data_IF_077715084679
#
_entry.id   IF_077715084679
#
_cell.length_a   1.000
_cell.length_b   1.000
_cell.length_c   1.000
_cell.angle_alpha   90.00
_cell.angle_beta   90.00
_cell.angle_gamma   90.00
#
_symmetry.space_group_name_H-M   'P 1'
#
loop_
_entity.id
_entity.type
_entity.pdbx_description
1 polymer ?
#
# COMPACT_ATOMS: atom_id res chain seq x y z
N UNK A 1 5.93 8.55 -21.37
CA UNK A 1 5.10 8.96 -20.21
C UNK A 1 3.62 8.78 -20.73
N UNK A 2 2.36 8.65 -20.20
CA UNK A 2 0.92 8.31 -20.81
C UNK A 2 0.04 9.41 -20.02
N UNK A 3 -0.51 10.19 -20.80
CA UNK A 3 -1.50 10.88 -19.98
C UNK A 3 -2.77 10.80 -20.72
N UNK A 4 -3.72 10.65 -19.39
CA UNK A 4 -5.08 10.42 -19.46
C UNK A 4 -5.89 11.72 -19.17
N UNK A 5 -7.29 11.99 -20.31
CA UNK A 5 -7.75 13.25 -20.33
C UNK A 5 -8.14 13.71 -18.92
N UNK A 6 -8.18 13.28 -17.54
CA UNK A 6 -8.29 13.69 -16.36
C UNK A 6 -6.98 14.42 -16.15
N UNK A 7 -6.24 14.44 -16.72
CA UNK A 7 -4.59 15.34 -16.17
C UNK A 7 -3.91 14.04 -15.56
N UNK A 8 -4.08 13.09 -15.43
CA UNK A 8 -3.38 11.87 -14.94
C UNK A 8 -2.14 11.84 -15.40
N UNK A 9 -1.08 11.41 -15.34
CA UNK A 9 0.41 11.30 -15.72
C UNK A 9 0.64 9.90 -15.38
N UNK A 10 1.30 8.78 -16.13
CA UNK A 10 2.15 8.12 -15.95
C UNK A 10 3.10 7.99 -16.22
N UNK A 11 4.28 7.67 -15.58
CA UNK A 11 5.38 7.69 -15.86
C UNK A 11 5.80 5.66 -15.81
N UNK A 12 5.92 5.09 -17.00
CA UNK A 12 6.54 4.27 -18.29
C UNK A 12 7.96 4.02 -17.87
N UNK A 13 8.48 3.16 -17.72
CA UNK A 13 9.59 2.84 -17.42
C UNK A 13 9.77 1.34 -18.57
N UNK A 14 10.56 1.12 -19.50
CA UNK A 14 10.29 0.22 -20.24
C UNK A 14 12.18 -0.93 -19.40
N UNK A 15 11.56 -2.20 -19.09
CA UNK A 15 12.43 -3.19 -18.45
C UNK A 15 12.30 -4.26 -18.85
N UNK A 16 13.62 -5.12 -20.00
CA UNK A 16 13.05 -6.20 -20.44
C UNK A 16 12.07 -6.32 -21.77
N UNK A 17 11.76 -4.66 -22.28
CA UNK A 17 10.71 -4.87 -23.57
C UNK A 17 9.59 -5.26 -22.71
N UNK A 18 9.36 -4.60 -21.58
CA UNK A 18 7.92 -4.79 -21.06
C UNK A 18 7.85 -3.21 -20.52
N UNK A 19 6.47 -2.27 -20.42
CA UNK A 19 6.18 -1.42 -19.72
C UNK A 19 5.99 -1.34 -18.30
N UNK A 20 6.72 -1.09 -17.19
CA UNK A 20 7.01 -1.01 -15.92
C UNK A 20 6.44 0.39 -15.48
N UNK A 21 5.56 0.12 -14.30
CA UNK A 21 4.78 1.63 -13.98
C UNK A 21 6.09 2.18 -13.04
N UNK A 22 6.49 3.44 -13.58
CA UNK A 22 7.87 3.99 -12.77
C UNK A 22 7.00 5.06 -11.76
N UNK A 23 6.02 5.42 -11.94
CA UNK A 23 5.23 5.87 -10.66
C UNK A 23 4.31 6.88 -11.36
N UNK A 24 2.84 7.42 -10.22
CA UNK A 24 2.23 8.38 -10.91
C UNK A 24 2.13 9.69 -10.82
N UNK A 25 1.99 10.69 -11.16
CA UNK A 25 2.00 11.97 -11.37
C UNK A 25 0.31 12.01 -11.44
N UNK A 26 0.05 12.21 -11.01
CA UNK A 26 -1.75 12.44 -11.20
C UNK A 26 -1.96 13.89 -9.50
N UNK A 27 -3.11 14.77 -10.09
CA UNK A 27 -3.62 15.54 -9.11
C UNK A 27 -4.35 14.47 -8.79
N UNK A 28 -4.47 14.38 -7.15
CA UNK A 28 -5.40 13.64 -5.98
C UNK A 28 -6.39 13.90 -6.50
N UNK A 29 -6.83 12.76 -7.29
CA UNK A 29 -8.37 12.10 -7.59
C UNK A 29 -9.52 12.82 -6.63
N UNK A 30 -10.51 13.28 -6.74
CA UNK A 30 -11.26 14.17 -5.76
C UNK A 30 -11.62 13.69 -4.90
N UNK A 31 -11.13 11.77 -4.79
CA UNK A 31 -12.05 11.42 -3.50
C UNK A 31 -10.23 10.94 -2.69
N UNK A 32 -9.28 11.46 -3.00
CA UNK A 32 -8.47 10.69 -2.08
C UNK A 32 -8.04 11.26 -0.88
N UNK A 33 -7.52 10.46 -0.15
CA UNK A 33 -7.68 10.16 1.34
C UNK A 33 -6.62 12.33 1.92
N UNK A 34 -6.68 12.66 2.42
CA UNK A 34 -6.49 13.94 2.92
C UNK A 34 -6.26 13.45 4.37
N UNK A 35 -4.94 14.76 4.57
CA UNK A 35 -4.29 14.49 5.71
C UNK A 35 -4.99 14.09 7.32
N UNK A 36 -6.50 14.63 7.28
CA UNK A 36 -7.03 14.43 8.47
C UNK A 36 -7.83 13.49 8.33
N UNK A 37 -7.75 12.55 7.13
CA UNK A 37 -7.83 10.68 6.93
C UNK A 37 -7.00 9.95 7.59
N UNK A 38 -5.58 9.83 7.60
CA UNK A 38 -4.63 9.89 8.20
C UNK A 38 -4.80 9.55 9.54
N UNK A 39 -5.29 11.09 10.50
CA UNK A 39 -4.76 11.30 11.88
C UNK A 39 -6.20 10.71 12.27
N UNK A 40 -7.32 10.75 11.81
CA UNK A 40 -8.59 9.87 12.50
C UNK A 40 -7.94 8.65 12.58
N UNK A 41 -7.19 7.78 11.88
CA UNK A 41 -6.94 6.50 12.17
C UNK A 41 -5.68 6.10 13.51
N UNK A 42 -5.62 7.33 13.63
CA UNK A 42 -4.79 7.92 15.11
C UNK A 42 -3.08 7.33 14.87
N UNK A 43 -2.54 8.25 13.54
CA UNK A 43 -1.18 8.30 13.20
C UNK A 43 -0.89 9.59 13.76
N UNK A 44 0.15 10.21 14.01
CA UNK A 44 0.81 10.63 14.21
C UNK A 44 1.07 11.83 13.03
N UNK A 45 1.64 13.44 12.97
CA UNK A 45 1.60 13.71 11.80
C UNK A 45 2.73 13.58 11.14
N UNK A 46 4.25 13.20 11.75
CA UNK A 46 4.95 12.15 11.16
C UNK A 46 4.92 11.19 10.65
N UNK A 47 4.07 10.21 11.24
CA UNK A 47 3.67 8.87 10.39
C UNK A 47 2.96 9.22 9.51
N UNK A 48 1.83 10.38 9.62
CA UNK A 48 0.85 10.19 7.96
C UNK A 48 1.37 11.06 7.05
N UNK A 49 2.31 12.07 7.48
CA UNK A 49 3.65 12.62 6.50
C UNK A 49 4.70 11.30 5.86
N UNK A 50 4.86 10.60 6.40
CA UNK A 50 5.88 9.28 6.15
C UNK A 50 4.84 8.82 5.24
N UNK A 51 3.57 8.13 5.31
CA UNK A 51 3.08 7.60 4.66
C UNK A 51 2.66 8.00 3.63
N UNK A 52 1.91 9.23 3.23
CA UNK A 52 1.24 10.06 2.27
C UNK A 52 2.49 10.03 1.08
N UNK A 53 3.72 10.41 1.75
CA UNK A 53 5.08 10.36 0.37
C UNK A 53 5.16 8.89 0.11
N UNK A 54 5.17 7.90 0.91
CA UNK A 54 5.62 6.48 -0.08
C UNK A 54 4.95 5.90 -0.84
N UNK A 55 2.77 5.95 -0.20
CA UNK A 55 1.80 5.56 -0.80
C UNK A 55 1.96 6.11 -2.87
N UNK A 56 2.63 7.57 -3.30
CA UNK A 56 3.03 7.93 -3.90
C UNK A 56 3.36 6.85 -5.28
N UNK A 57 4.34 6.06 -4.21
CA UNK A 57 5.16 4.71 -5.60
C UNK A 57 4.03 3.59 -5.74
N UNK A 58 3.17 3.81 -4.84
CA UNK A 58 1.85 2.35 -4.68
C UNK A 58 0.97 2.85 -5.59
N UNK A 59 0.92 4.08 -6.14
CA UNK A 59 -0.86 4.50 -6.99
C UNK A 59 -1.96 5.21 -6.38
N UNK A 60 -0.69 5.84 -5.19
CA UNK A 60 -1.92 6.81 -4.86
C UNK A 60 -2.72 7.71 -6.00
N UNK A 61 -3.80 7.72 -6.29
CA UNK A 61 -4.88 7.70 -5.25
C UNK A 61 -5.54 6.34 -5.21
N UNK A 62 -5.02 4.65 -4.89
CA UNK A 62 -5.07 3.61 -4.72
C UNK A 62 -6.37 2.77 -5.93
N UNK A 63 -5.87 3.33 -6.89
CA UNK A 63 -6.90 3.01 -8.22
C UNK A 63 -5.55 1.98 -9.32
N UNK A 64 -4.78 1.70 -9.01
CA UNK A 64 -4.01 0.60 -9.17
C UNK A 64 -4.23 -0.75 -9.10
N UNK A 65 -4.50 -1.50 -9.80
CA UNK A 65 -4.98 -3.39 -9.22
C UNK A 65 -3.23 -4.10 -9.92
N UNK A 66 -3.00 -4.75 -9.73
CA UNK A 66 -1.80 -5.74 -9.94
C UNK A 66 -1.92 -6.83 -9.88
N UNK A 67 -2.16 -7.75 -11.39
CA UNK A 67 -2.00 -9.44 -10.94
C UNK A 67 -0.29 -9.90 -11.62
N UNK A 68 0.59 -9.76 -10.67
CA UNK A 68 1.78 -10.30 -11.42
C UNK A 68 2.14 -11.72 -11.40
N UNK A 69 2.38 -12.08 -12.31
CA UNK A 69 2.98 -13.52 -13.05
C UNK A 69 3.50 -14.36 -11.71
N UNK A 70 4.97 -13.29 -11.55
CA UNK A 70 6.12 -13.78 -10.23
C UNK A 70 5.74 -13.49 -9.29
N UNK A 71 4.82 -13.35 -8.57
CA UNK A 71 4.37 -13.40 -6.89
C UNK A 71 2.84 -13.71 -7.03
N UNK A 72 2.86 -15.31 -6.80
CA UNK A 72 1.48 -15.89 -6.18
C UNK A 72 0.41 -16.16 -6.82
N UNK A 73 0.11 -15.03 -8.09
CA UNK A 73 -0.81 -14.90 -8.86
C UNK A 73 -2.04 -14.09 -7.97
N UNK A 74 -1.91 -13.43 -6.72
CA UNK A 74 -2.78 -12.70 -5.91
C UNK A 74 -3.18 -11.23 -6.58
N UNK A 75 -4.09 -11.14 -6.76
CA UNK A 75 -5.13 -9.72 -7.57
C UNK A 75 -4.46 -8.73 -6.04
N UNK A 76 -3.62 -7.82 -5.95
CA UNK A 76 -3.10 -6.17 -5.58
C UNK A 76 -4.46 -5.44 -5.98
N UNK A 77 -4.65 -4.31 -4.70
CA UNK A 77 -5.63 -3.29 -5.31
C UNK A 77 -5.26 -2.41 -4.17
N UNK A 78 -4.47 -1.21 -5.11
CA UNK A 78 -3.93 0.22 -4.39
C UNK A 78 -2.29 -0.64 -4.05
N UNK A 79 -2.14 -0.35 -2.63
CA UNK A 79 -1.08 -0.48 -2.12
C UNK A 79 -0.18 -2.29 -2.26
N UNK A 80 0.70 -2.82 -2.26
CA UNK A 80 1.26 -4.22 -2.38
C UNK A 80 1.06 -4.98 -1.61
N UNK A 81 0.82 -4.36 -0.03
CA UNK A 81 0.65 -5.52 0.46
C UNK A 81 -0.87 -5.36 0.91
N UNK A 82 -1.70 -4.99 -0.26
CA UNK A 82 -3.08 -5.17 0.22
C UNK A 82 -3.64 -6.46 -1.31
N UNK A 83 -3.52 -7.73 -0.67
CA UNK A 83 -3.54 -8.69 -1.27
C UNK A 83 -3.88 -9.86 -0.10
N UNK A 84 -4.66 -11.03 -0.41
CA UNK A 84 -5.18 -11.85 0.12
C UNK A 84 -6.08 -11.61 1.31
N UNK A 85 -5.65 -12.35 2.40
CA UNK A 85 -6.98 -11.66 3.56
C UNK A 85 -6.90 -10.17 3.73
N UNK A 86 -6.02 -9.68 3.25
CA UNK A 86 -6.00 -8.07 3.97
C UNK A 86 -6.60 -7.24 2.61
N UNK A 87 -6.96 -7.73 1.83
CA UNK A 87 -7.73 -7.13 0.72
C UNK A 87 -9.23 -7.85 0.68
N UNK A 88 -9.72 -8.85 1.22
CA UNK A 88 -10.68 -9.55 2.06
C UNK A 88 -11.49 -8.47 2.73
N UNK A 89 -10.82 -7.97 4.03
CA UNK A 89 -10.44 -7.00 5.24
C UNK A 89 -10.91 -5.50 4.26
N UNK A 90 -10.15 -5.37 3.59
CA UNK A 90 -10.69 -3.72 2.52
C UNK A 90 -11.67 -4.01 2.22
N UNK A 91 -12.24 -4.69 0.99
CA UNK A 91 -13.42 -5.13 0.47
C UNK A 91 -14.32 -5.09 1.48
N UNK A 92 -14.34 -5.75 2.74
CA UNK A 92 -16.07 -6.15 3.79
C UNK A 92 -15.95 -4.75 4.02
N UNK A 93 -14.49 -3.94 5.20
CA UNK A 93 -14.86 -2.88 5.53
C UNK A 93 -15.25 -1.78 4.33
N UNK A 94 -14.97 -1.28 3.39
CA UNK A 94 -15.92 -0.61 2.05
C UNK A 94 -17.59 -1.12 2.10
N UNK A 95 -17.26 -2.76 2.29
CA UNK A 95 -18.96 -3.38 1.99
C UNK A 95 -19.82 -2.77 3.45
N UNK A 96 -19.36 -2.49 4.48
CA UNK A 96 -20.10 -2.30 5.81
C UNK A 96 -19.95 -0.69 5.32
N UNK A 97 -19.07 0.46 5.29
CA UNK A 97 -19.06 1.48 4.80
C UNK A 97 -19.84 2.32 3.88
N UNK A 98 -20.13 1.73 3.04
CA UNK A 98 -20.80 2.24 1.55
C UNK A 98 -21.38 0.83 1.24
N UNK A 99 -22.57 0.74 1.87
CA UNK A 99 -22.52 -1.08 1.17
C UNK A 99 -23.62 -0.53 -0.42
N UNK A 100 -24.23 0.00 -0.20
CA UNK A 100 -25.15 0.76 -1.99
C UNK A 100 -23.75 0.90 -3.08
N UNK A 101 -22.83 1.57 -2.79
CA UNK A 101 -21.50 1.83 -3.79
C UNK A 101 -20.89 0.78 -4.22
N UNK A 102 -20.87 -0.24 -2.62
CA UNK A 102 -19.94 -1.63 -3.30
C UNK A 102 -20.74 -2.63 -3.87
N UNK A 103 -22.15 -2.54 -3.91
CA UNK A 103 -23.32 -3.34 -4.49
C UNK A 103 -23.31 -2.90 -6.30
N UNK A 104 -23.26 -1.74 -6.30
CA UNK A 104 -23.14 -0.90 -7.56
C UNK A 104 -21.87 -1.15 -8.26
N UNK A 105 -20.91 -1.76 -7.83
CA UNK A 105 -19.58 -1.87 -8.22
C UNK A 105 -19.36 -3.55 -8.32
N UNK A 106 -18.98 -4.10 -7.55
CA UNK A 106 -18.81 -5.70 -7.13
C UNK A 106 -20.04 -6.65 -7.18
N UNK A 107 -20.75 -5.95 -5.94
CA UNK A 107 -21.86 -6.94 -5.62
C UNK A 107 -23.35 -7.02 -7.09
N UNK A 108 -23.09 -5.98 -7.70
CA UNK A 108 -23.67 -6.51 -8.87
C UNK A 108 -23.16 -7.88 -10.21
N UNK A 109 -21.46 -7.95 -9.91
CA UNK A 109 -21.01 -9.18 -10.44
C UNK A 109 -21.12 -10.24 -9.50
N UNK A 110 -21.95 -10.33 -8.51
CA UNK A 110 -21.89 -11.53 -7.67
C UNK A 110 -20.95 -11.73 -6.32
N UNK A 111 -20.32 -10.46 -6.54
CA UNK A 111 -19.20 -10.69 -4.92
C UNK A 111 -19.78 -9.98 -3.98
N UNK A 112 -19.79 -10.68 -2.99
CA UNK A 112 -19.99 -10.28 -1.19
C UNK A 112 -19.01 -10.21 -0.08
N UNK A 113 -19.01 -9.15 0.20
CA UNK A 113 -17.82 -9.10 1.52
C UNK A 113 -18.87 -8.80 2.51
N UNK A 114 -18.43 -9.95 3.68
CA UNK A 114 -18.80 -9.86 4.64
C UNK A 114 -17.65 -9.42 6.10
N UNK A 115 -17.52 -8.16 6.52
CA UNK A 115 -16.77 -7.63 8.07
C UNK A 115 -17.23 -8.83 8.91
N UNK A 116 -15.80 -9.01 9.82
CA UNK A 116 -15.33 -9.90 10.41
C UNK A 116 -16.05 -9.56 11.78
N UNK A 117 -16.59 -10.56 12.30
CA UNK A 117 -17.36 -11.35 13.36
C UNK A 117 -16.54 -11.95 14.39
N UNK A 118 -15.73 -11.30 15.42
CA UNK A 118 -14.96 -12.39 16.23
C UNK A 118 -16.07 -13.27 16.65
N UNK A 119 -15.42 -14.62 16.32
CA UNK A 119 -13.78 -15.17 16.45
C UNK A 119 -13.50 -15.51 14.76
N UNK A 120 -15.32 -15.16 14.15
CA UNK A 120 -14.84 -15.19 12.27
C UNK A 120 -13.83 -13.95 11.68
N UNK A 121 -13.06 -14.43 10.80
CA UNK A 121 -12.48 -13.48 10.11
C UNK A 121 -13.53 -12.87 8.94
N UNK A 122 -13.18 -11.29 8.20
CA UNK A 122 -14.01 -11.32 7.27
C UNK A 122 -13.81 -12.26 6.22
N UNK A 123 -14.98 -12.21 5.38
CA UNK A 123 -15.05 -13.01 4.02
C UNK A 123 -15.52 -12.49 2.28
N UNK A 124 -14.84 -13.26 1.52
CA UNK A 124 -15.37 -12.93 0.40
C UNK A 124 -15.77 -13.90 -0.30
N UNK A 125 -16.92 -13.79 -0.97
CA UNK A 125 -17.96 -14.69 -1.71
C UNK A 125 -18.14 -14.32 -3.04
N UNK A 126 -18.37 -15.00 -3.65
CA UNK A 126 -18.68 -15.17 -5.08
C UNK A 126 -20.11 -16.09 -5.44
N UNK A 127 -21.31 -15.45 -5.68
CA UNK A 127 -22.22 -16.18 -5.45
C UNK A 127 -22.61 -16.79 -6.96
N UNK A 128 -21.74 -17.00 -7.84
CA UNK A 128 -22.24 -17.87 -9.03
C UNK A 128 -22.37 -17.02 -9.95
N UNK A 129 -22.19 -17.01 -11.31
CA UNK A 129 -22.78 -16.43 -12.53
C UNK A 129 -22.94 -17.68 -13.71
N UNK A 130 -23.83 -17.34 -14.40
CA UNK A 130 -24.14 -18.18 -15.80
C UNK A 130 -22.48 -19.16 -16.05
N UNK A 131 -21.79 -18.96 -16.01
CA UNK A 131 -20.79 -19.73 -16.32
C UNK A 131 -19.45 -19.58 -15.43
N UNK A 132 -19.74 -19.55 -13.77
CA UNK A 132 -18.50 -19.94 -12.81
C UNK A 132 -19.31 -20.22 -11.89
N UNK A 133 -19.06 -21.47 -10.72
CA UNK A 133 -19.27 -21.63 -9.92
C UNK A 133 -19.05 -21.04 -8.36
N UNK A 134 -19.84 -20.94 -7.73
CA UNK A 134 -19.89 -20.03 -6.43
C UNK A 134 -18.22 -20.57 -6.01
N UNK A 135 -17.59 -19.81 -5.54
CA UNK A 135 -16.38 -19.63 -4.52
C UNK A 135 -16.34 -18.50 -3.29
N UNK A 136 -15.33 -18.96 -2.62
CA UNK A 136 -14.64 -18.14 -1.64
C UNK A 136 -13.39 -17.81 -1.10
N UNK A 137 -13.07 -16.84 -0.08
CA UNK A 137 -12.13 -16.65 0.39
C UNK A 137 -10.51 -16.27 -0.58
N UNK A 138 -9.86 -16.64 -0.53
CA UNK A 138 -8.86 -16.68 -2.16
C UNK A 138 -9.40 -17.37 -3.30
N UNK A 139 -9.94 -18.21 -3.36
CA UNK A 139 -10.80 -18.84 -4.76
C UNK A 139 -11.90 -17.93 -5.28
N UNK A 140 -12.63 -17.02 -4.28
CA UNK A 140 -13.10 -15.82 -4.86
C UNK A 140 -12.22 -14.27 -5.32
N UNK A 141 -10.90 -14.48 -4.73
CA UNK A 141 -9.82 -13.80 -5.06
C UNK A 141 -9.27 -13.59 -6.40
N UNK A 142 -8.94 -14.69 -6.71
CA UNK A 142 -8.23 -15.52 -7.78
C UNK A 142 -9.18 -14.73 -9.20
N UNK A 143 -10.44 -15.12 -9.16
CA UNK A 143 -11.40 -14.55 -9.67
C UNK A 143 -11.35 -12.70 -10.71
N UNK A 144 -10.57 -12.14 -9.96
CA UNK A 144 -10.24 -10.76 -10.33
C UNK A 144 -8.70 -10.78 -11.09
N UNK A 145 -8.19 -11.90 -10.91
CA UNK A 145 -6.60 -12.22 -12.20
C UNK A 145 -7.62 -12.61 -13.64
N UNK A 146 -8.69 -13.48 -13.01
CA UNK A 146 -9.35 -14.33 -14.77
C UNK A 146 -10.34 -13.88 -15.52
N UNK A 147 -11.39 -12.65 -14.35
CA UNK A 147 -12.28 -12.07 -15.08
C UNK A 147 -12.27 -10.17 -14.84
N UNK A 148 -11.68 -10.13 -16.36
CA UNK A 148 -11.66 -8.69 -16.89
C UNK A 148 -12.20 -7.86 -16.34
N UNK A 149 -13.59 -8.12 -16.31
CA UNK A 149 -14.60 -7.30 -15.49
C UNK A 149 -14.77 -7.50 -14.37
N UNK A 150 -14.09 -8.28 -13.21
CA UNK A 150 -14.13 -8.16 -11.84
C UNK A 150 -13.17 -7.03 -12.01
N UNK A 151 -11.67 -7.47 -12.55
CA UNK A 151 -11.05 -6.25 -12.79
C UNK A 151 -10.81 -5.26 -12.65
N UNK A 152 -11.45 -4.60 -14.12
CA UNK A 152 -12.14 -3.55 -13.77
C UNK A 152 -12.71 -2.90 -13.06
N UNK A 153 -13.54 -3.98 -12.48
CA UNK A 153 -14.81 -3.27 -11.29
C UNK A 153 -13.82 -2.94 -9.80
N UNK A 154 -13.00 -3.79 -10.07
CA UNK A 154 -12.06 -3.36 -9.14
C UNK A 154 -11.32 -2.03 -8.87
N UNK A 155 -10.54 -1.65 -10.19
CA UNK A 155 -9.99 -1.06 -10.46
C UNK A 155 -10.83 0.44 -10.08
N UNK A 156 -12.03 0.92 -10.97
CA UNK A 156 -12.84 1.45 -10.95
C UNK A 156 -13.33 2.10 -8.96
N UNK A 157 -13.64 1.24 -8.41
CA UNK A 157 -13.92 0.59 -7.09
C UNK A 157 -12.74 1.84 -6.77
N UNK A 158 -11.32 1.41 -6.75
CA UNK A 158 -10.42 2.26 -6.60
C UNK A 158 -10.34 3.78 -6.64
N UNK A 159 -11.64 4.12 -7.56
CA UNK A 159 -11.77 6.30 -7.15
C UNK A 159 -12.97 6.35 -6.14
N UNK A 160 -13.55 5.00 -5.62
CA UNK A 160 -14.65 5.83 -4.78
C UNK A 160 -14.07 6.10 -3.77
N UNK A 161 -14.99 6.94 -2.52
CA UNK A 161 -14.23 7.74 -1.36
C UNK A 161 -14.34 6.29 -0.42
N UNK A 162 -15.34 6.03 0.01
CA UNK A 162 -15.38 4.36 1.00
C UNK A 162 -14.60 3.41 0.41
N UNK A 163 -14.00 2.82 -0.28
CA UNK A 163 -13.32 2.33 -0.78
C UNK A 163 -11.53 2.94 -0.32
N UNK A 164 -11.56 4.03 -0.84
CA UNK A 164 -9.84 4.43 -0.45
C UNK A 164 -9.76 4.46 1.22
N UNK A 165 -10.30 5.42 1.83
CA UNK A 165 -11.17 5.08 3.33
C UNK A 165 -10.44 3.38 3.53
N UNK A 166 -11.34 2.64 3.21
CA UNK A 166 -11.79 1.13 3.91
C UNK A 166 -9.64 0.44 3.59
N UNK A 167 -9.32 1.12 2.00
CA UNK A 167 -7.67 0.41 1.63
C UNK A 167 -7.01 1.31 2.47
N UNK A 168 -6.79 2.19 3.25
CA UNK A 168 -6.08 3.15 4.46
C UNK A 168 -6.32 2.42 5.43
N UNK A 169 -7.48 2.17 5.83
CA UNK A 169 -8.11 1.62 7.23
C UNK A 169 -7.38 0.50 7.36
N UNK A 170 -7.69 -0.70 6.32
CA UNK A 170 -6.92 -1.77 6.39
C UNK A 170 -5.00 -1.73 6.31
N UNK A 171 -4.83 -1.12 5.60
CA UNK A 171 -3.00 -0.75 5.25
C UNK A 171 -2.42 -0.68 6.90
N UNK A 172 -2.98 0.42 7.37
CA UNK A 172 -2.46 0.92 8.72
C UNK A 172 -2.97 0.19 10.15
N UNK A 173 -4.04 -0.73 10.16
CA UNK A 173 -4.34 -1.48 10.82
C UNK A 173 -3.46 -3.27 10.71
N UNK A 174 -3.60 -3.76 9.59
CA UNK A 174 -2.65 -4.84 9.61
C UNK A 174 -1.22 -4.54 8.89
N UNK A 175 -1.10 -3.92 8.56
CA UNK A 175 0.38 -3.45 7.96
C UNK A 175 1.52 -2.33 9.31
N UNK A 176 0.96 -1.64 9.09
CA UNK A 176 1.31 -0.04 9.83
C UNK A 176 1.49 -0.43 11.38
N UNK A 177 0.52 -0.66 11.89
CA UNK A 177 0.54 -0.42 13.49
C UNK A 177 1.21 -2.00 13.93
N UNK A 178 1.49 -2.89 12.94
CA UNK A 178 2.09 -4.26 13.48
C UNK A 178 3.84 -3.78 13.34
N UNK A 179 4.10 -3.35 12.69
CA UNK A 179 5.59 -2.75 12.22
C UNK A 179 5.96 -1.59 13.06
N UNK A 180 5.34 -0.96 13.23
CA UNK A 180 5.37 0.23 14.73
C UNK A 180 5.52 0.16 16.01
N UNK A 181 4.43 -1.48 16.44
CA UNK A 181 4.49 -1.90 17.46
C UNK A 181 5.80 -2.67 18.16
N UNK A 182 6.38 -3.29 16.56
CA UNK A 182 7.96 -4.06 16.66
C UNK A 182 8.86 -3.85 16.50
N UNK A 183 8.82 -2.37 16.82
CA UNK A 183 10.32 -1.42 16.60
C UNK A 183 10.21 0.59 17.28
N UNK A 184 8.90 0.08 17.57
CA UNK A 184 8.99 1.87 18.31
C UNK A 184 8.59 1.75 19.71
N UNK A 185 8.92 0.83 20.47
CA UNK A 185 8.86 0.45 21.93
C UNK A 185 9.99 0.73 22.86
N UNK A 186 10.85 1.17 22.33
CA UNK A 186 11.94 1.99 23.29
C UNK A 186 10.94 3.42 22.81
N UNK A 187 11.10 4.58 24.25
CA UNK A 187 10.75 6.11 24.39
C UNK A 187 10.93 6.70 22.84
N UNK A 188 9.46 7.27 22.45
CA UNK A 188 9.25 7.42 20.78
C UNK A 188 10.22 8.85 20.33
N UNK A 189 10.87 9.12 21.34
CA UNK A 189 11.88 10.44 20.67
C UNK A 189 13.25 9.76 20.68
N UNK A 190 13.65 8.84 21.17
CA UNK A 190 15.27 8.39 20.97
C UNK A 190 14.93 7.15 19.97
N UNK A 191 13.67 6.79 19.89
CA UNK A 191 13.68 5.46 18.50
C UNK A 191 13.99 6.46 17.06
N UNK A 192 15.26 5.14 16.88
CA UNK A 192 15.64 6.09 15.05
C UNK A 192 15.24 5.72 14.00
N UNK A 193 13.35 5.74 14.32
CA UNK A 193 12.11 5.91 13.55
C UNK A 193 10.93 7.27 14.18
N UNK A 194 11.53 7.86 14.46
CA UNK A 194 11.30 9.60 14.85
C UNK A 194 10.89 10.26 14.22
N UNK A 195 11.58 10.63 13.64
CA UNK A 195 11.32 11.61 12.06
C UNK A 195 10.37 11.40 11.18
N UNK A 196 9.52 11.80 10.30
CA UNK A 196 8.77 11.16 9.12
C UNK A 196 9.82 10.48 8.01
N UNK A 197 11.50 11.17 8.04
CA UNK A 197 12.04 10.34 6.40
C UNK A 197 12.75 9.25 7.01
N UNK A 198 12.74 8.87 8.73
CA UNK A 198 13.24 7.71 8.93
C UNK A 198 11.27 6.45 8.90
N UNK A 199 10.67 7.36 9.05
CA UNK A 199 9.47 6.35 9.44
C UNK A 199 9.21 6.23 7.65
N UNK A 200 9.29 7.23 6.78
CA UNK A 200 9.09 6.94 5.46
C UNK A 200 9.88 5.50 4.91
N UNK A 201 11.21 5.57 5.30
CA UNK A 201 12.24 4.71 5.25
C UNK A 201 11.52 2.94 5.91
N UNK A 202 11.05 3.15 6.77
CA UNK A 202 10.38 1.76 7.36
C UNK A 202 9.08 1.55 6.55
N UNK A 203 8.22 2.77 6.32
CA UNK A 203 7.30 2.10 5.52
C UNK A 203 7.99 1.65 3.98
N UNK A 204 8.45 2.00 3.52
CA UNK A 204 9.10 1.57 2.07
C UNK A 204 9.52 0.39 1.88
N UNK A 205 10.45 -0.03 3.12
CA UNK A 205 10.99 -1.31 3.51
C UNK A 205 9.75 -2.13 3.30
N UNK A 206 8.53 -1.95 4.33
CA UNK A 206 7.53 -2.84 4.88
C UNK A 206 6.77 -2.69 3.65
N UNK A 207 6.55 -2.12 2.88
CA UNK A 207 5.44 -2.04 1.41
C UNK A 207 5.91 -2.73 0.51
N UNK A 208 7.12 -2.29 0.40
CA UNK A 208 8.26 -2.55 -1.02
C UNK A 208 9.02 -4.13 -1.06
N UNK A 209 9.74 -4.41 0.36
CA UNK A 209 10.51 -5.45 0.54
C UNK A 209 10.31 -6.42 1.47
N UNK A 210 8.74 -6.03 2.31
CA UNK A 210 8.49 -6.81 3.22
C UNK A 210 9.00 -7.12 3.93
N UNK A 211 9.05 -7.73 4.96
CA UNK A 211 9.00 -7.72 6.72
C UNK A 211 10.93 -8.15 6.47
N UNK A 212 11.31 -8.73 5.24
CA UNK A 212 13.01 -9.14 5.43
C UNK A 212 13.83 -7.66 5.18
N UNK A 213 12.83 -6.96 4.35
CA UNK A 213 13.54 -5.34 4.50
C UNK A 213 13.64 -4.73 5.39
N UNK A 214 12.78 -4.92 6.09
CA UNK A 214 12.60 -4.05 7.55
C UNK A 214 13.35 -4.94 8.17
N UNK A 215 13.58 -5.87 8.70
CA UNK A 215 14.60 -6.53 9.21
C UNK A 215 15.95 -6.10 8.76
N UNK A 216 16.30 -5.71 7.22
CA UNK A 216 17.43 -5.63 7.38
C UNK A 216 17.57 -4.08 7.93
N UNK A 217 16.57 -3.22 7.35
CA UNK A 217 16.97 -2.26 7.75
C UNK A 217 16.95 -1.54 9.46
N UNK A 218 16.27 -2.30 10.30
CA UNK A 218 16.55 -2.66 11.61
C UNK A 218 18.18 -3.50 11.72
N UNK A 219 18.62 -3.85 10.98
CA UNK A 219 20.22 -4.21 11.59
C UNK A 219 20.91 -3.65 11.60
N UNK A 220 20.66 -2.60 10.27
CA UNK A 220 21.35 -1.64 9.93
C UNK A 220 21.35 -0.12 10.77
N UNK A 221 20.12 -0.49 11.50
CA UNK A 221 20.30 0.86 12.72
C UNK A 221 21.16 0.00 13.72
N UNK A 222 21.14 -1.07 14.28
CA UNK A 222 21.90 -1.70 15.30
C UNK A 222 23.21 -1.45 15.26
N UNK A 223 23.53 -1.56 14.02
CA UNK A 223 24.88 -1.15 13.64
C UNK A 223 26.00 0.42 13.94
N UNK A 224 24.95 1.14 13.94
CA UNK A 224 25.19 2.23 14.35
C UNK A 224 23.84 3.02 15.20
N UNK A 225 23.79 2.56 16.61
CA UNK A 225 22.58 3.44 17.21
C UNK A 225 22.56 5.51 17.00
N UNK A 226 23.48 5.87 17.06
CA UNK A 226 23.86 6.96 17.51
C UNK A 226 22.50 8.11 16.86
N UNK A 227 21.27 8.38 18.04
CA UNK A 227 20.54 8.93 17.09
C UNK A 227 21.18 10.46 17.14
N UNK A 228 20.09 11.29 16.43
CA UNK A 228 19.18 11.29 16.13
C UNK A 228 18.98 10.61 14.56
N UNK A 229 19.87 10.33 13.37
CA UNK A 229 20.46 10.35 12.49
C UNK A 229 19.92 8.89 12.09
N UNK A 230 20.23 7.85 12.92
CA UNK A 230 20.37 6.33 13.32
C UNK A 230 19.42 5.69 11.61
N UNK A 231 18.00 6.14 11.68
CA UNK A 231 17.31 5.95 10.73
C UNK A 231 17.60 6.34 9.33
N UNK A 232 18.38 7.13 9.16
CA UNK A 232 18.16 8.40 7.79
C UNK A 232 19.72 7.46 7.54
N UNK A 233 20.73 7.27 8.07
CA UNK A 233 22.29 6.47 7.72
C UNK A 233 21.86 5.09 7.65
N UNK A 234 21.15 4.31 8.44
CA UNK A 234 20.43 2.85 7.98
C UNK A 234 20.11 3.00 6.90
N UNK A 235 19.36 4.15 6.04
CA UNK A 235 18.44 3.96 4.98
C UNK A 235 19.81 4.25 4.17
N UNK A 236 20.95 4.85 4.01
CA UNK A 236 21.74 5.02 3.04
C UNK A 236 22.66 3.68 2.94
N UNK A 237 23.00 3.05 4.07
CA UNK A 237 23.26 1.50 3.42
C UNK A 237 22.65 0.39 3.37
N UNK A 238 20.97 0.71 3.02
CA UNK A 238 20.08 -0.53 2.48
C UNK A 238 20.12 0.34 1.27
N UNK A 239 20.02 1.19 0.74
CA UNK A 239 20.38 2.13 -0.61
C UNK A 239 21.61 1.40 -1.64
N UNK A 240 22.86 1.71 -1.10
CA UNK A 240 23.49 1.02 -1.15
C UNK A 240 24.14 -0.41 -1.42
N UNK A 241 23.18 -0.95 -0.78
CA UNK A 241 22.97 -2.75 -0.39
C UNK A 241 22.16 -2.77 -1.89
N UNK A 242 21.16 -2.07 -1.85
CA UNK A 242 19.96 -2.78 -3.40
C UNK A 242 20.61 -2.43 -4.42
N UNK A 243 21.64 -1.53 -4.65
CA UNK A 243 22.11 -0.58 -5.33
C UNK A 243 23.30 -2.17 -5.98
N UNK A 244 24.34 -2.91 -5.21
CA UNK A 244 25.11 -3.84 -5.31
C UNK A 244 24.81 -4.97 -5.31
N UNK A 245 22.96 -5.22 -5.00
CA UNK A 245 22.36 -6.62 -5.50
C UNK A 245 21.58 -6.66 -6.85
N UNK A 246 21.72 -5.09 -7.31
CA UNK A 246 20.66 -4.79 -8.74
C UNK A 246 19.87 -4.71 -8.86
N UNK A 247 19.23 -4.48 -7.29
CA UNK A 247 17.70 -3.25 -7.40
C UNK A 247 18.08 -2.12 -7.18
N UNK A 248 18.70 -1.29 -8.24
CA UNK A 248 18.98 -0.30 -8.80
C UNK A 248 17.58 1.19 -8.56
N UNK A 249 16.60 0.28 -9.18
CA UNK A 249 15.01 0.89 -9.06
C UNK A 249 14.69 1.12 -7.53
N UNK A 250 14.99 0.35 -6.53
CA UNK A 250 14.20 0.27 -5.13
C UNK A 250 15.38 1.24 -4.43
N UNK A 251 16.58 0.67 -4.92
CA UNK A 251 17.83 2.04 -4.26
C UNK A 251 17.33 3.41 -4.50
N UNK A 252 17.29 4.02 -6.02
CA UNK A 252 16.91 5.04 -6.47
C UNK A 252 15.31 5.71 -5.58
N UNK A 253 14.07 4.39 -5.03
CA UNK A 253 13.34 5.16 -4.50
C UNK A 253 13.71 5.67 -2.90
N UNK A 254 14.41 4.63 -2.27
CA UNK A 254 15.45 4.75 -1.09
C UNK A 254 16.13 6.14 -0.95
N UNK A 255 16.70 6.52 -2.00
CA UNK A 255 17.51 8.19 -2.18
C UNK A 255 16.47 8.91 -2.04
N UNK A 256 15.32 8.83 -2.91
CA UNK A 256 14.52 9.80 -3.10
C UNK A 256 14.17 9.86 -1.66
N UNK A 257 13.43 9.38 -0.72
CA UNK A 257 13.41 9.02 0.85
C UNK A 257 14.52 10.13 1.67
N UNK A 258 15.10 9.29 1.52
CA UNK A 258 16.24 10.32 1.71
C UNK A 258 16.70 11.92 1.59
N UNK A 259 16.82 12.22 0.53
CA UNK A 259 16.85 13.82 0.17
C UNK A 259 15.68 14.68 -0.02
N UNK A 260 14.21 13.97 0.33
CA UNK A 260 12.89 14.54 0.35
C UNK A 260 13.09 15.55 0.88
N UNK A 261 12.57 17.22 0.50
CA UNK A 261 12.39 17.99 1.62
C UNK A 261 10.48 18.03 2.18
N UNK A 262 9.83 17.12 1.49
CA UNK A 262 8.43 16.81 1.75
C UNK A 262 8.48 16.35 3.33
N UNK A 263 10.09 15.09 3.63
CA UNK A 263 10.01 14.56 4.44
C UNK A 263 10.97 15.55 5.88
N UNK A 264 11.29 16.88 5.81
CA UNK A 264 12.15 17.27 6.47
C UNK A 264 10.74 17.55 8.02
N UNK A 265 11.21 17.64 9.28
CA UNK A 265 10.88 17.87 9.85
C UNK A 265 10.31 19.92 10.12
N UNK A 266 9.67 20.08 10.77
CA UNK A 266 9.62 21.58 10.84
C UNK A 266 10.97 22.42 11.48
N UNK A 267 11.14 23.30 10.81
CA UNK A 267 12.60 23.56 11.78
C UNK A 267 12.13 24.88 12.73
#
# INVERSE_FOLDING_TARGET
>A
MVTFPDGARVVLGNEGGRPIHRGTVAVRGPCSPTREDFMKLGLTEAQARALEFVLTWFGSPFDSVTSEPQSSGEPRWGAWPLSGPTLITALAHWKQREPEAFDARLGRLGLEATPAQPPEPASLRFLGSRNAAPSEGRDALSLFAEDPRLLAALAQAGRERGAQLAQLEALVTHVLRPILASYTEDAVADSAFASARALALLFHAELRLGRRGVARLVAFVRERPEPPFAGEHAGERLAEDLRTTGRSREASEVWRILTSPELAGPA
#
